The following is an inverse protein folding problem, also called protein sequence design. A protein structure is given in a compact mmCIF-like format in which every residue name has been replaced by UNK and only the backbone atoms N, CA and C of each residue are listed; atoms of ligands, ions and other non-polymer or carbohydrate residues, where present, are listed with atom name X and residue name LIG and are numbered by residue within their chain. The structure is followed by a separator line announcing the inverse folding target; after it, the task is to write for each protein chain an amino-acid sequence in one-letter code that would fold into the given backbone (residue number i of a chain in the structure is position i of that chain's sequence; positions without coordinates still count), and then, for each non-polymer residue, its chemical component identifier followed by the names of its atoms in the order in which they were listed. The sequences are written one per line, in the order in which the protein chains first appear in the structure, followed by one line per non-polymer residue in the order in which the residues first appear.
data_IF_681284408421
#
_entry.id   IF_681284408421
#
_cell.length_a   1.000
_cell.length_b   1.000
_cell.length_c   1.000
_cell.angle_alpha   90.00
_cell.angle_beta   90.00
_cell.angle_gamma   90.00
#
_symmetry.space_group_name_H-M   'P 1'
#
loop_
_entity.id
_entity.type
_entity.pdbx_description
1 polymer ?
#
# COMPACT_ATOMS: atom_id res chain seq x y z
N UNK A 1 -14.04 -17.19 10.87
CA UNK A 1 -13.29 -18.22 9.88
C UNK A 1 -11.63 -18.60 10.24
N UNK A 2 -11.51 -20.04 9.52
CA UNK A 2 -10.55 -20.59 10.16
C UNK A 2 -8.60 -19.93 8.70
N UNK A 3 -7.58 -19.89 9.62
CA UNK A 3 -6.47 -19.22 8.33
C UNK A 3 -6.79 -20.62 7.33
N UNK A 4 -6.56 -21.85 6.81
CA UNK A 4 -6.99 -22.69 6.41
C UNK A 4 -7.87 -22.26 5.37
N UNK A 5 -9.23 -21.59 5.85
CA UNK A 5 -10.47 -21.32 5.06
C UNK A 5 -9.85 -20.24 4.30
N UNK A 6 -9.09 -18.87 4.60
CA UNK A 6 -8.96 -17.87 3.94
C UNK A 6 -8.44 -18.35 3.04
N UNK A 7 -6.75 -19.21 2.93
CA UNK A 7 -5.88 -19.28 1.90
C UNK A 7 -6.48 -19.79 1.02
N UNK A 8 -7.10 -20.65 0.92
CA UNK A 8 -8.44 -21.41 0.21
C UNK A 8 -9.13 -20.02 -0.46
N UNK A 9 -9.49 -18.98 0.04
CA UNK A 9 -10.24 -18.28 -0.80
C UNK A 9 -9.05 -17.51 -1.41
N UNK A 10 -8.32 -16.92 -0.84
CA UNK A 10 -7.01 -16.16 -1.47
C UNK A 10 -6.94 -17.15 -2.90
N UNK A 11 -6.86 -18.11 -2.75
CA UNK A 11 -6.17 -19.03 -3.85
C UNK A 11 -7.38 -19.34 -5.21
N UNK A 12 -8.62 -19.54 -4.86
CA UNK A 12 -9.47 -19.18 -5.75
C UNK A 12 -10.24 -17.71 -5.99
N UNK A 13 -9.53 -16.82 -5.70
CA UNK A 13 -9.62 -15.27 -5.70
C UNK A 13 -9.10 -14.94 -7.55
N UNK A 14 -9.89 -14.67 -8.12
CA UNK A 14 -9.32 -14.55 -9.22
C UNK A 14 -8.67 -13.16 -9.68
N UNK A 15 -8.85 -11.96 -8.97
CA UNK A 15 -8.79 -10.59 -9.09
C UNK A 15 -7.36 -10.11 -8.02
N UNK A 16 -6.07 -9.77 -8.81
CA UNK A 16 -4.81 -10.15 -8.09
C UNK A 16 -4.91 -8.89 -6.96
N UNK A 17 -5.57 -8.02 -7.24
CA UNK A 17 -5.65 -6.86 -5.82
C UNK A 17 -5.98 -7.47 -4.95
N UNK A 18 -7.48 -8.24 -5.25
CA UNK A 18 -8.37 -8.85 -3.92
C UNK A 18 -7.20 -10.02 -3.46
N UNK A 19 -6.38 -11.11 -3.77
CA UNK A 19 -6.10 -11.37 -3.29
C UNK A 19 -4.77 -10.71 -2.46
N UNK A 20 -4.16 -9.62 -3.09
CA UNK A 20 -3.11 -9.60 -2.30
C UNK A 20 -3.43 -8.80 -0.96
N UNK A 21 -5.06 -7.64 -1.40
CA UNK A 21 -5.58 -7.52 0.31
C UNK A 21 -6.22 -8.24 1.10
N UNK A 22 -6.43 -9.73 0.55
CA UNK A 22 -6.76 -10.73 1.28
C UNK A 22 -6.06 -11.38 2.03
N UNK A 23 -4.70 -11.56 1.72
CA UNK A 23 -3.42 -11.69 2.42
C UNK A 23 -2.96 -10.60 3.51
N UNK A 24 -3.52 -9.48 3.25
CA UNK A 24 -2.75 -8.44 4.11
C UNK A 24 -3.33 -8.51 5.25
N UNK A 25 -5.11 -8.43 5.13
CA UNK A 25 -6.18 -8.81 6.16
C UNK A 25 -5.71 -9.84 6.77
N UNK A 26 -5.65 -11.35 6.02
CA UNK A 26 -4.86 -12.15 7.13
C UNK A 26 -4.10 -12.03 7.61
N UNK A 27 -3.03 -11.24 7.37
CA UNK A 27 -1.59 -10.95 8.07
C UNK A 27 -1.72 -10.49 9.57
N UNK A 28 -3.04 -9.19 9.20
CA UNK A 28 -3.48 -8.34 10.25
C UNK A 28 -4.30 -8.92 11.13
N UNK A 29 -5.03 -9.72 11.03
CA UNK A 29 -5.87 -10.53 11.90
C UNK A 29 -4.96 -11.88 12.48
N UNK A 30 -3.89 -12.22 12.11
CA UNK A 30 -2.37 -13.25 12.70
C UNK A 30 -1.55 -12.16 14.02
N UNK A 31 -1.55 -11.15 13.35
CA UNK A 31 -0.60 -10.16 14.01
C UNK A 31 -1.55 -9.70 15.46
N UNK A 32 -2.88 -9.32 15.03
CA UNK A 32 -3.53 -8.92 16.18
C UNK A 32 -3.85 -9.96 16.98
N UNK A 33 -3.58 -11.09 16.50
CA UNK A 33 -3.95 -12.54 17.94
C UNK A 33 -2.44 -12.55 18.59
N UNK A 34 -1.47 -11.56 18.07
CA UNK A 34 -0.11 -12.03 19.17
C UNK A 34 -0.37 -10.55 19.70
N UNK A 35 -1.02 -9.90 20.22
CA UNK A 35 -1.11 -8.27 20.07
C UNK A 35 -0.18 -7.55 19.57
N UNK A 36 -0.17 -7.66 18.08
CA UNK A 36 0.77 -6.88 17.37
C UNK A 36 -0.02 -5.69 16.74
N UNK A 37 0.39 -4.73 16.01
CA UNK A 37 0.02 -3.68 15.54
C UNK A 37 -0.28 -4.05 13.89
N UNK A 38 -1.29 -3.54 12.99
CA UNK A 38 -1.38 -3.97 11.81
C UNK A 38 -0.85 -3.49 11.24
N UNK A 39 0.21 -4.64 9.77
CA UNK A 39 0.66 -3.34 8.94
C UNK A 39 -0.16 -2.71 7.50
N UNK A 40 0.61 -1.60 7.33
CA UNK A 40 -0.28 -0.69 6.46
C UNK A 40 0.56 -1.46 4.78
N UNK A 41 -0.49 -1.11 3.81
CA UNK A 41 -0.21 -1.30 2.57
C UNK A 41 0.66 -0.09 2.07
N UNK A 42 1.36 0.31 1.23
CA UNK A 42 1.79 1.20 0.78
C UNK A 42 2.83 0.88 -0.82
N UNK A 43 3.39 1.62 -1.50
CA UNK A 43 4.21 1.49 -2.59
C UNK A 43 3.11 1.01 -3.70
N UNK A 44 3.39 0.04 -4.64
CA UNK A 44 2.74 -0.50 -5.95
C UNK A 44 1.66 -1.22 -5.57
N UNK A 45 1.29 -1.61 -4.67
CA UNK A 45 -0.03 -2.62 -3.75
C UNK A 45 -1.15 -1.35 -3.71
N UNK A 46 -0.77 -0.47 -2.62
CA UNK A 46 -1.20 0.59 -2.92
C UNK A 46 -1.93 1.68 -4.15
N UNK A 47 -0.80 1.88 -4.81
CA UNK A 47 -1.13 2.53 -6.00
C UNK A 47 -2.83 1.58 -6.85
N UNK A 48 -2.07 0.18 -7.08
CA UNK A 48 -2.97 -0.61 -7.60
C UNK A 48 -4.62 -0.49 -7.00
N UNK A 49 -4.67 -0.61 -5.73
CA UNK A 49 -5.75 -0.19 -5.05
C UNK A 49 -6.33 1.31 -5.31
N UNK A 50 -6.03 2.65 -5.68
CA UNK A 50 -6.34 3.95 -5.72
C UNK A 50 -6.28 4.09 -6.96
N UNK A 51 -5.55 3.59 -8.26
CA UNK A 51 -6.21 3.47 -9.09
C UNK A 51 -7.13 2.54 -9.81
N UNK A 52 -7.68 1.52 -8.94
CA UNK A 52 -8.98 0.51 -9.62
C UNK A 52 -8.36 -0.54 -10.79
N UNK A 53 -6.95 -0.88 -10.46
CA UNK A 53 -5.96 -1.92 -11.18
C UNK A 53 -5.94 -0.88 -12.53
N UNK A 54 -5.70 0.05 -12.43
CA UNK A 54 -4.92 0.31 -13.74
C UNK A 54 -3.70 0.71 -14.01
N UNK A 55 -3.27 0.43 -12.82
CA UNK A 55 -1.63 0.21 -12.25
C UNK A 55 -1.74 -1.50 -11.61
N UNK A 56 -0.96 -1.95 -12.10
CA UNK A 56 -0.50 -3.78 -11.55
C UNK A 56 0.61 -4.11 -11.17
N UNK A 57 0.77 -4.26 -9.84
CA UNK A 57 2.44 -5.33 -9.13
C UNK A 57 2.29 -6.36 -8.93
N UNK A 58 2.73 -6.74 -8.76
CA UNK A 58 2.89 -8.78 -8.50
C UNK A 58 3.42 -8.93 -7.07
N UNK A 59 3.90 -7.79 -5.97
CA UNK A 59 4.72 -7.89 -4.79
C UNK A 59 3.88 -6.86 -3.91
N UNK A 60 3.57 -7.43 -2.37
CA UNK A 60 2.87 -6.08 -1.64
C UNK A 60 4.31 -5.71 -0.59
N UNK A 61 3.72 -4.31 -0.78
CA UNK A 61 4.64 -2.98 0.16
C UNK A 61 4.33 -3.10 1.25
N UNK A 62 5.07 -3.69 2.68
CA UNK A 62 4.19 -2.97 3.89
C UNK A 62 5.57 -1.86 4.44
N UNK A 63 4.90 -1.02 4.95
CA UNK A 63 5.04 -0.44 6.33
C UNK A 63 4.85 -0.87 7.44
N UNK A 64 6.03 -1.85 8.26
CA UNK A 64 5.96 -2.53 9.60
C UNK A 64 6.95 -2.77 10.42
N UNK A 65 7.10 -2.24 11.40
CA UNK A 65 8.18 -2.22 12.29
C UNK A 65 8.88 -3.52 12.90
N UNK A 66 8.00 -4.22 13.36
CA UNK A 66 8.16 -5.62 13.58
C UNK A 66 8.36 -6.92 12.65
N UNK A 67 9.89 -6.82 12.27
CA UNK A 67 10.10 -7.55 11.52
C UNK A 67 9.95 -9.03 11.65
N UNK A 68 10.42 -9.60 13.09
CA UNK A 68 10.30 -10.61 13.43
C UNK A 68 8.81 -10.85 13.73
N UNK A 69 8.34 -10.43 14.18
CA UNK A 69 6.66 -10.93 14.25
C UNK A 69 5.86 -11.11 12.94
N UNK A 70 6.15 -10.48 12.08
CA UNK A 70 6.08 -10.29 10.39
C UNK A 70 6.66 -11.56 9.80
N UNK A 71 7.89 -11.72 9.73
CA UNK A 71 8.38 -13.25 9.57
C UNK A 71 7.93 -14.60 10.08
N UNK A 72 7.69 -14.29 11.61
CA UNK A 72 7.21 -15.78 11.90
C UNK A 72 5.68 -15.87 11.58
N UNK A 73 4.50 -14.99 11.64
CA UNK A 73 3.30 -15.40 10.65
C UNK A 73 3.28 -15.36 9.74
N UNK A 74 4.33 -15.07 8.58
CA UNK A 74 4.56 -15.22 6.73
C UNK A 74 4.79 -16.62 7.07
N UNK A 75 5.77 -17.50 8.42
CA UNK A 75 6.31 -18.48 7.45
C UNK A 75 5.67 -19.59 8.07
N UNK A 76 4.11 -19.36 9.11
CA UNK A 76 3.42 -20.44 9.81
C UNK A 76 2.24 -19.99 8.80
N UNK A 77 2.27 -19.72 7.55
CA UNK A 77 1.30 -19.73 6.37
C UNK A 77 2.22 -20.36 5.17
N UNK A 78 2.93 -20.35 5.31
CA UNK A 78 3.89 -21.09 3.94
C UNK A 78 4.64 -19.66 3.18
N UNK A 79 5.22 -19.21 3.56
CA UNK A 79 6.31 -18.24 3.04
C UNK A 79 7.68 -18.46 3.56
N UNK A 80 8.48 -18.53 2.76
CA UNK A 80 9.96 -18.29 2.50
C UNK A 80 10.85 -16.98 2.53
N UNK A 81 11.88 -16.97 3.35
CA UNK A 81 12.39 -15.51 3.19
C UNK A 81 13.16 -16.02 2.04
N UNK A 82 13.24 -15.30 1.31
CA UNK A 82 14.21 -14.90 -0.04
C UNK A 82 14.85 -13.89 -0.13
N UNK A 83 16.17 -13.27 0.33
CA UNK A 83 16.38 -11.56 0.31
C UNK A 83 15.73 -10.87 1.07
N UNK A 84 14.94 -9.46 0.77
CA UNK A 84 13.92 -9.10 1.36
C UNK A 84 12.89 -9.25 1.57
N UNK A 85 12.64 -10.22 0.35
CA UNK A 85 11.41 -10.61 0.14
C UNK A 85 10.96 -11.50 1.46
N UNK A 86 9.73 -12.10 1.11
CA UNK A 86 8.94 -13.55 1.70
C UNK A 86 8.11 -13.98 0.26
N UNK A 87 8.26 -14.82 0.10
CA UNK A 87 7.82 -15.70 -1.08
C UNK A 87 7.08 -17.00 -0.58
N UNK A 88 5.90 -17.15 -1.22
CA UNK A 88 4.80 -18.04 -1.42
C UNK A 88 4.49 -18.81 -2.64
N UNK A 89 5.05 -19.67 -3.04
CA UNK A 89 5.47 -20.53 -4.35
C UNK A 89 3.73 -20.77 -4.82
N UNK A 90 2.95 -21.19 -4.15
CA UNK A 90 1.76 -22.30 -3.98
C UNK A 90 1.01 -20.91 -4.25
N UNK A 91 0.74 -19.76 -3.78
CA UNK A 91 -0.14 -18.33 -4.32
C UNK A 91 0.53 -17.52 -5.50
N UNK A 92 1.92 -17.69 -5.54
CA UNK A 92 2.79 -17.09 -7.08
C UNK A 92 2.35 -15.50 -5.83
N UNK A 93 2.99 -15.48 -4.43
CA UNK A 93 2.92 -14.09 -3.79
C UNK A 93 4.39 -13.61 -3.31
N UNK A 94 4.88 -12.25 -3.20
CA UNK A 94 5.86 -11.80 -2.88
C UNK A 94 5.10 -10.59 -1.64
N UNK A 95 5.96 -10.50 -0.64
CA UNK A 95 5.81 -9.18 0.20
C UNK A 95 7.12 -9.18 0.78
N UNK A 96 7.18 -7.99 0.75
CA UNK A 96 8.51 -7.08 0.98
C UNK A 96 7.47 -6.27 2.35
N UNK A 97 8.30 -5.52 3.07
CA UNK A 97 8.38 -4.62 4.18
C UNK A 97 9.23 -3.72 4.24
N UNK A 98 9.65 -2.52 2.91
CA UNK A 98 10.74 -1.88 2.63
C UNK A 98 10.87 -0.86 4.12
N UNK A 99 9.54 -0.35 4.38
CA UNK A 99 9.44 0.56 6.12
C UNK A 99 8.67 0.21 6.93
N UNK A 100 9.14 0.81 8.12
CA UNK A 100 8.95 0.21 9.26
C UNK A 100 7.80 1.46 9.88
N UNK A 101 7.82 2.46 9.28
CA UNK A 101 5.93 3.48 9.98
C UNK A 101 5.86 4.04 8.08
N UNK A 102 4.52 4.61 8.73
CA UNK A 102 4.45 5.59 6.96
C UNK A 102 5.38 7.23 7.66
N UNK A 103 5.25 7.81 6.91
CA UNK A 103 6.22 9.10 6.16
C UNK A 103 5.88 9.93 7.74
N UNK A 104 4.67 10.30 8.71
CA UNK A 104 4.42 10.79 9.78
C UNK A 104 3.45 10.09 10.75
N UNK A 105 3.57 10.93 12.16
CA UNK A 105 2.39 10.17 12.81
C UNK A 105 1.08 10.47 12.54
N UNK A 106 0.83 12.16 11.94
CA UNK A 106 -0.06 11.67 10.96
C UNK A 106 -0.88 11.65 10.05
N UNK A 107 -0.12 10.40 9.74
CA UNK A 107 -0.78 10.17 8.05
C UNK A 107 -1.79 9.25 8.22
N UNK A 108 -2.40 9.52 7.12
CA UNK A 108 -3.50 8.81 7.04
C UNK A 108 -3.98 7.61 6.64
N UNK A 109 -4.44 6.68 7.06
CA UNK A 109 -4.84 5.43 6.79
C UNK A 109 -6.63 4.92 6.10
N UNK A 110 -6.38 4.37 5.11
CA UNK A 110 -7.75 3.86 4.76
C UNK A 110 -7.80 2.89 5.23
N UNK A 111 -9.33 2.51 5.84
CA UNK A 111 -9.32 0.46 6.10
C UNK A 111 -10.17 0.86 5.27
N UNK A 112 -9.99 -1.03 4.41
CA UNK A 112 -10.53 -1.86 3.90
C UNK A 112 -11.14 -2.84 4.13
N UNK A 113 -12.58 -2.77 4.52
CA UNK A 113 -13.42 -4.13 4.42
C UNK A 113 -13.60 -4.96 3.50
N UNK A 114 -12.93 -6.28 3.63
CA UNK A 114 -13.01 -7.10 2.47
C UNK A 114 -14.31 -8.62 3.04
N UNK A 115 -15.14 -8.54 4.10
CA UNK A 115 -15.83 -9.02 4.26
C UNK A 115 -15.76 -10.40 5.59
N UNK A 116 -16.24 -11.07 6.47
CA UNK A 116 -16.10 -11.82 7.35
C UNK A 116 -15.35 -11.34 8.48
N UNK A 117 -15.68 -9.88 8.57
CA UNK A 117 -14.09 -9.57 9.63
C UNK A 117 -12.85 -10.00 9.25
N UNK A 118 -12.47 -9.65 7.94
CA UNK A 118 -11.39 -9.34 7.38
C UNK A 118 -11.33 -7.62 7.17
N UNK A 119 -9.75 -7.30 7.28
CA UNK A 119 -9.99 -5.84 7.12
C UNK A 119 -8.48 -5.74 6.95
N UNK A 120 -8.00 -4.48 6.23
CA UNK A 120 -6.58 -4.31 5.63
C UNK A 120 -6.55 -2.52 6.12
N UNK A 121 -5.36 -2.18 6.16
CA UNK A 121 -5.09 -0.85 6.41
C UNK A 121 -3.98 -0.36 4.97
N UNK A 122 -4.29 0.62 4.49
CA UNK A 122 -4.00 1.24 3.23
C UNK A 122 -3.23 2.79 3.47
N UNK A 123 -2.19 3.33 3.13
CA UNK A 123 -1.67 4.07 3.40
C UNK A 123 -2.64 5.16 2.69
N UNK A 124 -2.86 6.85 3.15
CA UNK A 124 -3.30 7.30 2.66
C UNK A 124 -3.49 7.91 1.48
N UNK A 125 -4.45 8.21 0.69
CA UNK A 125 -4.20 9.03 -1.00
C UNK A 125 -2.96 10.06 -1.09
N UNK A 126 -3.14 10.83 -0.25
CA UNK A 126 -2.53 11.86 0.03
C UNK A 126 -0.89 11.88 0.01
N UNK A 127 -0.46 10.58 0.96
CA UNK A 127 0.71 9.93 1.34
C UNK A 127 1.37 9.30 0.35
N UNK A 128 0.42 8.63 -0.58
CA UNK A 128 0.86 7.74 -2.04
C UNK A 128 1.20 8.81 -3.14
N UNK A 129 0.26 9.67 -2.91
CA UNK A 129 0.71 10.89 -3.78
C UNK A 129 2.29 11.27 -3.81
N UNK A 130 2.52 11.94 -2.71
CA UNK A 130 3.69 12.47 -2.52
C UNK A 130 5.07 11.56 -2.87
N UNK A 131 4.72 10.24 -2.60
CA UNK A 131 5.56 8.61 -2.57
C UNK A 131 6.04 8.69 -4.04
N UNK A 132 4.95 8.49 -4.67
CA UNK A 132 4.94 8.36 -6.31
C UNK A 132 5.13 9.74 -6.90
N UNK A 133 4.99 11.02 -6.44
CA UNK A 133 5.86 12.23 -6.75
C UNK A 133 7.48 12.06 -6.92
N UNK A 134 7.66 11.72 -5.65
CA UNK A 134 9.06 11.27 -5.17
C UNK A 134 9.49 10.46 -6.45
N UNK A 135 9.12 9.41 -6.05
CA UNK A 135 9.43 7.92 -7.28
C UNK A 135 9.98 9.20 -8.58
N UNK A 136 8.56 10.05 -9.54
CA UNK A 136 8.67 10.62 -10.20
C UNK A 136 10.16 11.25 -10.38
N UNK A 137 10.24 12.32 -9.23
CA UNK A 137 11.44 12.84 -9.67
C UNK A 137 12.77 12.76 -9.51
N UNK A 138 12.95 11.94 -8.76
CA UNK A 138 14.30 10.92 -8.29
C UNK A 138 14.91 10.30 -9.23
N UNK A 139 13.72 9.12 -9.38
CA UNK A 139 14.26 7.88 -10.49
C UNK A 139 13.57 8.08 -12.12
N UNK A 140 13.20 9.26 -12.10
CA UNK A 140 12.18 9.41 -13.42
C UNK A 140 11.46 8.55 -13.72
N UNK A 141 10.55 8.04 -13.22
CA UNK A 141 9.67 7.00 -13.22
C UNK A 141 8.54 8.18 -14.24
N UNK A 142 8.15 7.52 -15.25
CA UNK A 142 7.38 8.64 -15.84
C UNK A 142 6.04 7.99 -15.88
N UNK A 143 5.88 6.59 -15.46
CA UNK A 143 5.01 5.72 -14.79
C UNK A 143 4.30 6.66 -13.65
N UNK A 144 5.08 6.49 -12.89
CA UNK A 144 4.54 7.13 -11.26
C UNK A 144 4.15 8.79 -11.11
N UNK A 145 4.78 9.17 -12.72
CA UNK A 145 3.88 10.63 -12.79
C UNK A 145 2.79 10.68 -13.37
N UNK A 146 2.72 9.59 -14.35
CA UNK A 146 1.28 9.42 -15.25
C UNK A 146 0.06 9.33 -13.73
N UNK A 147 0.52 7.92 -13.00
CA UNK A 147 -0.04 7.20 -12.09
C UNK A 147 -0.73 8.36 -11.09
N UNK A 148 0.44 9.48 -10.78
CA UNK A 148 0.18 10.74 -9.57
C UNK A 148 -1.02 11.45 -10.62
N UNK A 149 -1.10 12.00 -11.56
CA UNK A 149 -1.68 12.48 -12.66
C UNK A 149 -3.17 11.93 -13.05
N UNK A 150 -3.37 10.59 -12.52
CA UNK A 150 -4.63 9.84 -12.53
C UNK A 150 -5.54 9.63 -11.58
N UNK A 151 -4.32 9.73 -10.26
CA UNK A 151 -4.74 9.77 -8.67
C UNK A 151 -5.37 11.15 -8.84
N UNK A 152 -5.27 12.49 -9.04
CA UNK A 152 -5.12 13.51 -8.85
C UNK A 152 -6.91 14.14 -9.61
N UNK A 153 -6.74 13.79 -10.69
CA UNK A 153 -8.06 13.83 -11.61
C UNK A 153 -9.13 13.25 -11.07
N UNK A 154 -9.17 11.64 -10.47
CA UNK A 154 -9.84 10.75 -10.02
C UNK A 154 -10.40 11.48 -8.58
N UNK A 155 -9.54 11.32 -7.93
CA UNK A 155 -10.05 12.27 -6.59
C UNK A 155 -9.75 13.67 -5.61
N UNK A 156 -8.98 14.30 -6.65
CA UNK A 156 -8.94 15.79 -6.49
C UNK A 156 -10.39 16.33 -5.53
N UNK A 157 -11.13 16.23 -6.11
CA UNK A 157 -12.81 17.11 -5.11
C UNK A 157 -12.24 16.58 -3.54
N UNK A 158 -11.70 15.67 -3.14
CA UNK A 158 -11.92 14.63 -1.97
C UNK A 158 -10.85 14.96 -1.17
N UNK A 159 -9.26 14.98 -1.92
CA UNK A 159 -8.04 15.91 -1.42
C UNK A 159 -8.19 16.48 -0.31
N UNK A 160 -7.61 16.02 0.95
CA UNK A 160 -7.00 16.50 1.91
C UNK A 160 -5.79 17.74 1.33
N UNK A 161 -6.19 18.94 0.58
CA UNK A 161 -5.09 19.93 -0.21
C UNK A 161 -4.18 20.66 0.92
N UNK A 162 -4.38 20.56 1.67
CA UNK A 162 -4.00 21.51 2.87
C UNK A 162 -3.18 20.55 3.37
N UNK A 163 -3.37 19.45 3.91
CA UNK A 163 -2.14 18.49 4.42
C UNK A 163 -1.35 17.91 3.36
N UNK A 164 -1.88 17.43 1.89
CA UNK A 164 -1.19 17.37 0.39
C UNK A 164 0.47 18.57 0.49
N UNK A 165 -0.36 19.39 0.58
CA UNK A 165 0.39 20.89 0.27
C UNK A 165 1.62 21.08 1.51
N UNK A 166 0.75 20.91 2.94
CA UNK A 166 1.72 21.01 3.92
C UNK A 166 3.01 19.76 3.67
N UNK A 167 3.16 18.63 3.35
CA UNK A 167 3.87 17.42 3.10
C UNK A 167 4.61 17.88 1.53
N UNK A 168 4.03 18.41 0.96
CA UNK A 168 4.74 18.93 -0.64
C UNK A 168 6.50 19.62 0.12
N UNK A 169 5.94 20.65 0.80
CA UNK A 169 6.77 21.91 0.89
C UNK A 169 7.72 20.91 2.18
N UNK A 170 8.10 19.57 2.61
CA UNK A 170 8.69 19.56 3.49
C UNK A 170 10.26 18.74 2.52
N UNK A 171 11.52 19.47 3.00
CA UNK A 171 12.79 19.23 2.38
C UNK A 171 13.20 17.97 1.73
N UNK A 172 12.30 16.84 2.41
CA UNK A 172 12.59 15.06 2.08
C UNK A 172 11.23 15.34 0.57
N UNK A 173 10.65 15.86 0.81
CA UNK A 173 9.91 15.91 -0.70
C UNK A 173 9.94 16.73 -1.84
N UNK A 174 9.81 17.94 -1.65
CA UNK A 174 10.27 19.28 -2.13
C UNK A 174 9.08 18.98 -3.60
N UNK A 175 8.16 18.48 -3.54
CA UNK A 175 7.55 18.21 -4.51
C UNK A 175 5.64 19.36 -4.70
N UNK A 176 5.85 20.39 -4.14
CA UNK A 176 4.75 21.41 -3.76
C UNK A 176 4.14 22.04 -5.67
N UNK A 177 6.30 22.46 -6.13
CA UNK A 177 5.66 22.88 -7.85
C UNK A 177 5.14 22.09 -8.78
N UNK A 178 5.57 20.54 -8.87
CA UNK A 178 4.58 19.55 -9.21
C UNK A 178 3.38 19.18 -9.25
N UNK A 179 2.65 19.29 -7.78
CA UNK A 179 1.44 19.16 -7.30
C UNK A 179 0.39 20.61 -7.70
N UNK A 180 1.05 21.91 -7.30
CA UNK A 180 0.21 22.62 -7.88
C UNK A 180 0.46 22.91 -9.48
N UNK A 181 0.80 22.62 -10.46
CA UNK A 181 0.98 22.48 -11.57
C UNK A 181 -0.07 21.29 -11.69
N UNK A 182 0.27 20.41 -11.19
CA UNK A 182 -0.99 19.26 -11.26
C UNK A 182 -2.47 19.28 -11.26
N UNK A 183 -2.42 19.97 -10.17
CA UNK A 183 -3.88 21.18 -9.98
C UNK A 183 -4.67 21.81 -11.13
N UNK A 184 -3.70 22.58 -11.47
CA UNK A 184 -4.32 23.83 -12.33
C UNK A 184 -4.64 22.97 -13.80
N UNK A 185 -3.48 21.76 -13.76
CA UNK A 185 -3.88 21.04 -15.14
C UNK A 185 -4.69 20.41 -15.20
N UNK A 186 -5.25 19.46 -14.11
CA UNK A 186 -6.52 19.06 -14.32
C UNK A 186 -8.38 19.57 -13.47
N UNK A 187 -8.12 21.35 -13.62
CA UNK A 187 -9.17 22.53 -13.62
C UNK A 187 -9.40 22.06 -11.80
N UNK A 188 -8.50 22.21 -10.82
CA UNK A 188 -8.52 22.45 -9.76
C UNK A 188 -8.38 23.12 -8.82
#
# INVERSE_FOLDING_TARGET
METQEILKIIKKTESPLKRQLLMVALLTRLLQMMNKQAPVVIGGCALSYYSREVYFTSDIDLAYADREALDRVLRSIGFEKKGRYWVHEGLKMAIEAPASSLPGQDSPVEVVELGEGLQCSIIGIEDLVIDRLNASKHWKSEIDGEMVELLIRRYGNNLDWPYLEKKAVLPENDTLSEILELKRRVGL
#
